data_IF_606446980670
#
_entry.id   IF_606446980670
#
_cell.length_a   1.000
_cell.length_b   1.000
_cell.length_c   1.000
_cell.angle_alpha   90.00
_cell.angle_beta   90.00
_cell.angle_gamma   90.00
#
_symmetry.space_group_name_H-M   'P 1'
#
loop_
_entity.id
_entity.type
_entity.pdbx_description
1 polymer ?
#
# COMPACT_ATOMS: atom_id res chain seq x y z
N UNK A 1 39.13 0.32 -19.78
CA UNK A 1 38.45 1.10 -19.39
C UNK A 1 36.97 1.14 -19.95
N UNK A 2 35.68 0.05 -20.26
CA UNK A 2 34.53 0.68 -20.47
C UNK A 2 34.70 1.93 -20.53
N UNK A 3 34.09 3.10 -21.29
CA UNK A 3 33.72 4.06 -21.68
C UNK A 3 32.49 4.00 -20.80
N UNK A 4 32.59 4.76 -19.92
CA UNK A 4 31.59 4.42 -18.71
C UNK A 4 30.13 4.77 -19.84
N UNK A 5 29.33 3.81 -19.81
CA UNK A 5 27.89 4.16 -19.64
C UNK A 5 27.90 4.99 -18.53
N UNK A 6 26.92 5.99 -18.52
CA UNK A 6 26.82 7.01 -18.09
C UNK A 6 26.16 6.45 -16.81
N UNK A 7 27.18 5.79 -15.79
CA UNK A 7 26.90 5.51 -14.24
C UNK A 7 25.61 6.55 -13.46
N UNK A 8 25.05 6.03 -13.68
CA UNK A 8 23.93 6.41 -12.75
C UNK A 8 24.29 6.95 -11.74
N UNK A 9 24.26 8.89 -11.54
CA UNK A 9 24.66 9.66 -10.63
C UNK A 9 23.94 8.86 -9.34
N UNK A 10 25.01 8.46 -8.45
CA UNK A 10 25.27 8.14 -7.51
C UNK A 10 25.56 8.68 -6.35
N UNK A 11 25.76 10.27 -6.90
CA UNK A 11 26.54 11.07 -5.70
C UNK A 11 25.91 11.38 -5.06
N UNK A 12 24.35 11.50 -5.18
CA UNK A 12 23.75 11.96 -4.02
C UNK A 12 22.73 10.68 -3.12
N UNK A 13 23.30 9.27 -3.39
CA UNK A 13 22.78 8.08 -2.44
C UNK A 13 23.79 8.00 -1.72
N UNK A 14 23.46 8.00 -0.13
CA UNK A 14 23.91 7.28 0.66
C UNK A 14 23.19 5.89 0.78
N UNK A 15 23.77 4.70 0.69
CA UNK A 15 23.47 3.29 0.37
C UNK A 15 22.76 3.36 1.87
N UNK A 16 23.73 3.31 2.87
CA UNK A 16 23.44 2.86 3.91
C UNK A 16 22.24 3.66 4.87
N UNK A 17 22.02 4.98 4.56
CA UNK A 17 20.69 6.10 5.28
C UNK A 17 19.51 5.53 3.99
N UNK A 18 19.51 4.97 3.00
CA UNK A 18 18.61 4.77 2.29
C UNK A 18 17.85 3.44 2.83
N UNK A 19 18.92 2.67 2.93
CA UNK A 19 18.55 1.44 3.12
C UNK A 19 17.80 1.07 4.88
N UNK A 20 18.24 1.98 5.98
CA UNK A 20 17.67 2.39 6.79
C UNK A 20 16.25 2.95 6.72
N UNK A 21 15.99 3.56 6.02
CA UNK A 21 14.90 4.31 5.74
C UNK A 21 13.61 3.54 5.06
N UNK A 22 14.68 2.55 3.79
CA UNK A 22 13.33 1.67 3.10
C UNK A 22 12.75 0.34 4.43
N UNK A 23 14.27 0.24 5.25
CA UNK A 23 13.64 -0.61 5.97
C UNK A 23 12.54 -1.06 6.93
N UNK A 24 12.90 0.47 7.63
CA UNK A 24 12.05 1.84 8.72
C UNK A 24 10.52 1.32 7.64
N UNK A 25 10.39 1.84 6.56
CA UNK A 25 9.17 1.92 5.85
C UNK A 25 8.64 0.49 5.73
N UNK A 26 9.23 -0.59 5.10
CA UNK A 26 8.79 -1.82 5.43
C UNK A 26 8.50 -2.49 6.83
N UNK A 27 9.07 -2.03 7.67
CA UNK A 27 8.42 -2.51 8.95
C UNK A 27 7.51 -1.94 9.63
N UNK A 28 6.80 -0.13 9.06
CA UNK A 28 6.00 0.64 9.19
C UNK A 28 4.97 -0.28 8.70
N UNK A 29 5.18 -0.57 7.47
CA UNK A 29 4.22 -1.53 6.56
C UNK A 29 3.76 -2.33 6.87
N UNK A 30 3.90 -3.38 7.65
CA UNK A 30 4.08 -4.61 8.57
C UNK A 30 3.48 -4.53 9.61
N UNK A 31 3.78 -4.15 10.61
CA UNK A 31 3.08 -3.08 11.55
C UNK A 31 1.95 -2.47 11.46
N UNK A 32 1.75 -1.70 10.06
CA UNK A 32 0.34 -1.07 10.48
C UNK A 32 -0.70 -2.53 10.17
N UNK A 33 -0.39 -3.19 9.03
CA UNK A 33 -1.70 -4.28 8.37
C UNK A 33 -1.80 -5.52 9.56
N UNK A 34 -0.58 -5.66 10.32
CA UNK A 34 -1.16 -6.10 11.35
C UNK A 34 -2.28 -5.30 12.49
N UNK A 35 -1.83 -4.58 12.77
CA UNK A 35 -2.36 -3.36 13.99
C UNK A 35 -3.73 -2.93 13.15
N UNK A 36 -3.75 -2.68 11.88
CA UNK A 36 -5.20 -1.83 11.52
C UNK A 36 -5.99 -2.66 10.88
N UNK A 37 -5.30 -3.38 10.04
CA UNK A 37 -5.85 -4.31 8.61
C UNK A 37 -5.70 -6.17 9.06
N UNK A 38 -5.68 -6.03 10.78
CA UNK A 38 -5.65 -7.99 10.94
C UNK A 38 -6.75 -8.22 11.24
N UNK A 39 -7.02 -9.09 12.14
CA UNK A 39 -8.98 -10.35 12.22
C UNK A 39 -9.51 -9.23 12.32
N UNK A 40 -9.63 -8.60 13.23
CA UNK A 40 -10.56 -7.59 13.49
C UNK A 40 -10.66 -6.23 12.89
N UNK A 41 -11.51 -6.22 12.28
CA UNK A 41 -11.44 -4.70 11.41
C UNK A 41 -12.05 -3.89 11.95
N UNK A 42 -11.89 -2.23 11.43
CA UNK A 42 -13.22 -1.30 12.11
C UNK A 42 -12.91 -0.42 10.67
N UNK A 43 -14.15 0.42 10.25
CA UNK A 43 -13.68 1.05 9.08
C UNK A 43 -12.97 2.22 9.61
N UNK A 44 -12.82 2.77 10.45
CA UNK A 44 -12.05 3.58 11.00
C UNK A 44 -10.24 3.51 11.21
N UNK A 45 -10.46 1.98 11.33
CA UNK A 45 -9.00 1.63 11.12
C UNK A 45 -8.49 1.55 9.96
N UNK A 46 -9.31 0.85 9.18
CA UNK A 46 -9.29 0.61 7.59
C UNK A 46 -8.66 2.19 6.86
N UNK A 47 -9.68 3.02 7.12
CA UNK A 47 -9.34 4.46 6.85
C UNK A 47 -7.86 4.98 7.08
N UNK A 48 -7.57 4.97 8.34
CA UNK A 48 -6.41 5.34 8.76
C UNK A 48 -5.28 4.35 8.27
N UNK A 49 -5.88 3.22 7.77
CA UNK A 49 -4.47 2.35 7.29
C UNK A 49 -4.49 2.88 5.78
N UNK A 50 -5.18 3.48 5.24
CA UNK A 50 -5.19 3.89 3.79
C UNK A 50 -4.60 4.85 3.39
N UNK A 51 -5.14 5.85 4.73
CA UNK A 51 -4.10 7.25 4.66
C UNK A 51 -2.29 7.12 4.63
N UNK A 52 -2.13 6.37 5.75
CA UNK A 52 -0.89 6.13 6.09
C UNK A 52 -0.26 5.49 4.41
N UNK A 53 -0.80 4.41 3.73
CA UNK A 53 -0.35 3.63 3.26
C UNK A 53 0.12 4.41 1.69
N UNK A 54 -0.83 5.66 1.73
CA UNK A 54 -0.92 6.80 0.76
C UNK A 54 0.05 7.65 0.83
N UNK A 55 0.63 7.77 1.95
CA UNK A 55 1.88 8.60 2.63
C UNK A 55 2.88 7.44 2.43
N UNK A 56 2.91 6.99 2.25
CA UNK A 56 4.15 6.08 2.25
C UNK A 56 4.66 5.75 0.71
N UNK A 57 3.47 5.35 0.09
CA UNK A 57 3.55 5.26 -1.65
C UNK A 57 4.07 6.61 -2.10
N UNK A 58 3.83 7.31 -1.03
CA UNK A 58 4.07 9.00 -2.12
C UNK A 58 5.92 9.11 -1.95
N UNK A 59 6.29 8.42 -0.85
CA UNK A 59 7.47 8.73 0.15
C UNK A 59 8.27 7.67 -1.27
N UNK A 60 7.85 6.70 -1.21
CA UNK A 60 8.48 5.76 -2.38
C UNK A 60 9.05 5.77 -3.67
N UNK A 61 7.54 6.90 -3.90
CA UNK A 61 7.62 7.26 -5.30
C UNK A 61 8.63 8.54 -5.47
N UNK A 62 9.21 9.21 -4.24
CA UNK A 62 10.35 10.37 -4.39
C UNK A 62 11.34 9.37 -4.20
N UNK A 63 11.58 8.23 -3.68
CA UNK A 63 12.51 8.01 -3.58
C UNK A 63 13.20 6.92 -4.88
N UNK A 64 11.86 6.36 -5.59
CA UNK A 64 11.88 5.82 -6.82
C UNK A 64 13.15 6.95 -8.04
N UNK A 65 12.36 8.46 -8.07
CA UNK A 65 12.50 9.09 -8.92
C UNK A 65 14.11 9.83 -8.66
N UNK A 66 14.27 9.75 -7.49
CA UNK A 66 15.50 10.79 -6.69
C UNK A 66 16.70 9.72 -6.54
N UNK A 67 16.39 8.73 -6.28
CA UNK A 67 17.73 7.58 -6.07
C UNK A 67 18.05 6.73 -6.69
N UNK A 68 18.78 5.85 -5.98
CA UNK A 68 18.66 4.18 -6.76
C UNK A 68 18.13 3.59 -6.57
N UNK A 69 17.46 2.74 -7.84
CA UNK A 69 16.63 1.76 -7.77
C UNK A 69 17.21 0.55 -7.01
N UNK A 70 16.70 0.10 -6.23
CA UNK A 70 17.16 -1.43 -5.60
C UNK A 70 15.92 -2.35 -5.76
N UNK A 71 16.66 -3.04 -5.36
CA UNK A 71 15.46 -4.54 -5.53
C UNK A 71 14.34 -4.12 -4.43
N UNK A 72 14.91 -4.16 -3.19
CA UNK A 72 14.08 -3.83 -2.17
C UNK A 72 13.27 -2.65 -2.32
N UNK A 73 13.71 -1.53 -2.79
CA UNK A 73 12.85 -1.12 -2.88
C UNK A 73 11.61 -1.05 -3.86
N UNK A 74 12.15 -1.74 -4.78
CA UNK A 74 11.02 -2.09 -5.85
C UNK A 74 9.97 -3.29 -5.14
N UNK A 75 10.63 -3.66 -4.67
CA UNK A 75 9.43 -4.85 -3.51
C UNK A 75 8.46 -3.89 -2.79
N UNK A 76 9.13 -3.27 -1.62
CA UNK A 76 8.39 -2.44 -1.17
C UNK A 76 6.98 -1.84 -2.08
N UNK A 77 7.58 -1.13 -2.80
CA UNK A 77 6.62 -0.75 -3.62
C UNK A 77 5.75 -1.49 -4.32
N UNK A 78 5.95 -2.23 -4.39
CA UNK A 78 4.96 -3.51 -4.93
C UNK A 78 3.94 -3.82 -3.89
N UNK A 79 4.84 -3.73 -2.46
CA UNK A 79 4.16 -4.47 -1.43
C UNK A 79 3.21 -3.62 -0.50
N UNK A 80 3.20 -1.58 -1.13
CA UNK A 80 2.24 -1.12 -0.87
C UNK A 80 1.33 -1.03 -2.10
N UNK A 81 1.24 -1.23 -3.17
CA UNK A 81 0.20 -1.38 -3.67
C UNK A 81 -0.85 -2.57 -3.76
N UNK A 82 -0.60 -3.92 -3.00
CA UNK A 82 -0.90 -4.89 -2.51
C UNK A 82 -1.93 -4.36 -1.48
N UNK A 83 -0.89 -3.90 -0.26
CA UNK A 83 -2.39 -3.30 0.99
C UNK A 83 -2.97 -2.18 0.50
N UNK A 84 -2.71 -0.95 -0.39
CA UNK A 84 -3.87 -0.27 -0.86
C UNK A 84 -4.81 -1.31 -1.36
N UNK A 85 -4.57 -2.25 -2.11
CA UNK A 85 -5.84 -2.53 -2.80
C UNK A 85 -6.84 -3.68 -1.46
N UNK A 86 -5.52 -4.22 -0.52
CA UNK A 86 -6.45 -5.19 0.01
C UNK A 86 -6.91 -3.86 1.13
N UNK A 87 -6.67 -3.16 1.62
CA UNK A 87 -7.54 -2.42 2.40
C UNK A 87 -8.91 -1.74 1.93
N UNK A 88 -8.53 -1.21 1.00
CA UNK A 88 -9.83 -0.52 -0.22
C UNK A 88 -10.78 -1.71 -0.88
N UNK A 89 -10.45 -2.62 -0.82
CA UNK A 89 -11.31 -3.99 -1.03
C UNK A 89 -12.41 -4.13 0.74
N UNK A 90 -11.38 -4.01 1.88
CA UNK A 90 -11.92 -4.63 2.92
C UNK A 90 -12.85 -3.29 3.17
N UNK A 91 -12.60 -2.21 2.81
CA UNK A 91 -13.43 -0.99 2.98
C UNK A 91 -15.19 -1.20 2.04
N UNK A 92 -14.64 -1.58 1.25
CA UNK A 92 -16.30 -1.79 0.00
C UNK A 92 -16.62 -2.80 0.50
N UNK A 93 -16.04 -3.79 1.25
CA UNK A 93 -16.93 -4.86 1.53
C UNK A 93 -17.29 -4.51 2.93
N UNK A 94 -18.98 -3.95 3.31
CA UNK A 94 -19.46 -3.92 4.22
C UNK A 94 -20.61 -4.77 5.05
N UNK A 95 -19.54 -5.79 5.21
CA UNK A 95 -20.35 -6.94 5.97
C UNK A 95 -19.42 -7.88 6.25
N UNK A 96 -19.57 -9.05 7.43
CA UNK A 96 -18.64 -9.51 7.97
C UNK A 96 -18.92 -11.76 6.90
N UNK A 97 -17.91 -11.65 6.26
CA UNK A 97 -17.97 -12.83 5.60
C UNK A 97 -16.91 -13.28 5.61
N UNK A 98 -16.57 -14.99 5.90
CA UNK A 98 -15.36 -15.86 5.97
C UNK A 98 -13.89 -14.89 6.97
N UNK A 99 -13.19 -14.78 6.54
CA UNK A 99 -11.87 -14.10 7.51
C UNK A 99 -12.13 -13.08 7.47
N UNK A 100 -13.02 -12.09 7.18
CA UNK A 100 -13.07 -10.38 6.80
C UNK A 100 -14.82 -10.36 7.73
N UNK A 101 -13.84 -10.39 9.32
CA UNK A 101 -14.62 -9.52 10.32
C UNK A 101 -14.81 -7.96 10.28
N UNK A 102 -16.14 -7.45 10.15
CA UNK A 102 -16.04 -5.47 10.66
C UNK A 102 -16.74 -6.04 11.65
N UNK A 103 -16.27 -4.95 12.62
CA UNK A 103 -17.15 -4.27 14.10
C UNK A 103 -17.86 -3.84 13.64
N UNK A 104 -17.86 -2.78 12.55
CA UNK A 104 -19.07 -1.71 11.96
C UNK A 104 -20.27 -2.69 11.05
N UNK A 105 -20.01 -3.29 10.54
CA UNK A 105 -20.62 -4.51 9.69
C UNK A 105 -20.38 -6.13 10.26
N UNK A 106 -21.04 -6.39 11.75
CA UNK A 106 -21.22 -7.19 11.70
C UNK A 106 -21.96 -8.45 11.04
N UNK A 107 -22.82 -8.20 10.08
CA UNK A 107 -23.63 -8.92 9.63
C UNK A 107 -23.44 -9.50 8.35
N UNK A 108 -23.77 -10.44 7.59
CA UNK A 108 -23.79 -10.87 6.11
C UNK A 108 -24.70 -10.66 5.30
N UNK A 109 -24.52 -10.09 4.02
CA UNK A 109 -25.42 -9.84 3.31
C UNK A 109 -25.95 -11.16 2.71
N UNK A 110 -27.13 -11.28 2.41
CA UNK A 110 -28.00 -12.24 2.40
C UNK A 110 -27.63 -12.72 0.62
N UNK A 111 -27.06 -12.11 -0.02
CA UNK A 111 -26.13 -12.23 -1.55
C UNK A 111 -24.95 -11.93 -1.10
N UNK A 112 -23.97 -12.80 -1.89
CA UNK A 112 -22.62 -12.57 -2.10
C UNK A 112 -22.47 -12.11 -3.09
N UNK A 113 -21.45 -10.32 -3.24
CA UNK A 113 -20.99 -10.32 -4.25
C UNK A 113 -19.43 -10.27 -4.25
N UNK A 114 -18.72 -10.11 -5.39
CA UNK A 114 -17.45 -10.05 -5.41
C UNK A 114 -17.10 -8.38 -5.51
N UNK A 115 -15.85 -8.65 -4.31
CA UNK A 115 -15.17 -7.03 -4.39
C UNK A 115 -14.02 -6.82 -6.08
N UNK A 116 -14.48 -6.18 -6.72
CA UNK A 116 -13.83 -5.89 -7.42
C UNK A 116 -12.91 -4.15 -7.72
N UNK A 117 -11.73 -4.12 -8.39
CA UNK A 117 -11.10 -3.16 -8.27
C UNK A 117 -10.98 -3.22 -9.52
N UNK A 118 -11.07 -2.01 -9.83
CA UNK A 118 -10.42 -1.42 -10.99
C UNK A 118 -9.56 -0.34 -11.58
N UNK A 119 -8.50 -0.34 -12.39
CA UNK A 119 -7.36 0.79 -12.67
C UNK A 119 -8.12 2.23 -12.48
N UNK A 120 -7.65 3.13 -11.63
CA UNK A 120 -8.64 4.39 -12.36
C UNK A 120 -7.68 4.94 -13.36
N UNK A 121 -8.10 5.59 -14.28
CA UNK A 121 -7.44 6.19 -14.74
C UNK A 121 -7.41 7.75 -14.21
N UNK A 122 -6.61 8.89 -14.01
CA UNK A 122 -6.37 10.02 -14.09
C UNK A 122 -7.57 10.88 -14.34
N UNK A 123 -8.14 11.59 -13.44
CA UNK A 123 -9.09 12.02 -13.50
C UNK A 123 -10.87 11.57 -13.06
N UNK A 124 -10.70 10.34 -13.15
CA UNK A 124 -12.15 9.53 -12.86
C UNK A 124 -12.60 9.73 -11.61
N UNK A 125 -13.30 10.26 -11.51
CA UNK A 125 -13.91 9.56 -10.02
C UNK A 125 -14.60 8.16 -10.15
N UNK A 126 -14.54 7.20 -9.73
CA UNK A 126 -14.82 6.11 -9.90
C UNK A 126 -16.24 6.23 -8.61
N UNK A 127 -17.00 6.64 -8.86
CA UNK A 127 -18.13 6.65 -7.54
C UNK A 127 -18.26 5.21 -6.84
N UNK A 128 -17.88 5.40 -5.71
CA UNK A 128 -18.36 3.72 -5.02
C UNK A 128 -19.45 3.70 -4.96
N UNK A 129 -20.10 3.19 -6.29
CA UNK A 129 -21.92 2.82 -6.07
C UNK A 129 -21.82 1.06 -5.81
N UNK A 130 -22.31 1.10 -4.88
CA UNK A 130 -22.19 -0.25 -4.23
C UNK A 130 -24.09 -0.62 -5.12
#
# INVERSE_FOLDING_TARGET
>A
MPPSLPLWDESQVEDADEQVVIAHNWDELRSLMWNYVGIVRTTRRLERALHRIKLLRYEVQEYYANFKVTRDLIELRNLLECAELIVRSALMRRESRGLHYSRDYPGTWAVSYPTILTPQVEGSEVSAET
#
